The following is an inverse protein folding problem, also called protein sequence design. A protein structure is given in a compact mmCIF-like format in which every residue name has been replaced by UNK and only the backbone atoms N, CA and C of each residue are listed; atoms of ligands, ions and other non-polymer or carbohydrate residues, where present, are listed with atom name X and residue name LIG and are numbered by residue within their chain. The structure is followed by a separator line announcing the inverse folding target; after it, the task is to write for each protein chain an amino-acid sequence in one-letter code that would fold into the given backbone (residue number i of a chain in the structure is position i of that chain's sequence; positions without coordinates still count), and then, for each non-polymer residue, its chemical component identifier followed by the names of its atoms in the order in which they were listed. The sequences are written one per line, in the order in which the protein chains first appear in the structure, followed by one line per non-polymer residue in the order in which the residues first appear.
data_IF_894205183135
#
_entry.id   IF_894205183135
#
_cell.length_a   1.000
_cell.length_b   1.000
_cell.length_c   1.000
_cell.angle_alpha   90.00
_cell.angle_beta   90.00
_cell.angle_gamma   90.00
#
_symmetry.space_group_name_H-M   'P 1'
#
loop_
_entity.id
_entity.type
_entity.pdbx_description
1 polymer ?
#
# COMPACT_ATOMS: atom_id res chain seq x y z
N UNK A 1 2.32 -22.90 5.60
CA UNK A 1 2.51 -22.13 4.33
C UNK A 1 2.00 -21.59 4.72
N UNK A 2 2.10 -20.39 3.52
CA UNK A 2 1.66 -19.10 3.17
C UNK A 2 0.11 -19.10 3.30
N UNK A 3 -0.60 -17.99 3.65
CA UNK A 3 -1.65 -17.98 3.73
C UNK A 3 -1.95 -17.23 2.72
N UNK A 4 -1.61 -16.96 1.31
CA UNK A 4 -2.09 -15.93 0.35
C UNK A 4 -2.90 -16.10 -0.05
N UNK A 5 -3.79 -15.02 -0.48
CA UNK A 5 -5.27 -15.43 -1.60
C UNK A 5 -5.04 -15.36 -2.52
N UNK A 6 -3.58 -15.86 -3.09
CA UNK A 6 -3.27 -16.09 -4.65
C UNK A 6 -3.77 -17.59 -4.74
N UNK A 7 -3.95 -17.81 -6.09
CA UNK A 7 -3.65 -19.30 -6.42
C UNK A 7 -2.75 -19.87 -6.69
N UNK A 8 -1.75 -18.62 -7.58
CA UNK A 8 -0.76 -19.38 -8.09
C UNK A 8 0.72 -18.50 -7.17
N UNK A 9 1.69 -19.07 -7.20
CA UNK A 9 2.67 -18.50 -6.02
C UNK A 9 4.09 -18.55 -6.68
N UNK A 10 4.85 -17.29 -7.10
CA UNK A 10 5.86 -17.28 -7.66
C UNK A 10 6.87 -16.89 -6.67
N UNK A 11 7.95 -17.30 -6.22
CA UNK A 11 8.69 -17.84 -5.17
C UNK A 11 8.36 -18.80 -4.65
N UNK A 12 8.77 -18.84 -3.07
CA UNK A 12 8.59 -19.61 -2.09
C UNK A 12 7.74 -19.82 -1.16
N UNK A 13 7.12 -20.60 -0.40
CA UNK A 13 5.79 -20.63 0.30
C UNK A 13 5.65 -19.73 1.07
N UNK A 14 6.70 -19.07 1.56
CA UNK A 14 5.99 -17.90 2.53
C UNK A 14 6.51 -16.41 1.36
N UNK A 15 6.99 -16.83 0.48
CA UNK A 15 7.33 -14.80 -0.35
C UNK A 15 6.78 -15.09 -1.76
N UNK A 16 6.34 -14.07 -2.29
CA UNK A 16 5.90 -13.99 -3.94
C UNK A 16 5.17 -13.26 -4.02
N UNK A 17 4.71 -13.43 -5.30
CA UNK A 17 3.90 -12.68 -6.54
C UNK A 17 2.76 -13.08 -6.90
N UNK A 18 2.08 -12.52 -7.15
CA UNK A 18 0.78 -13.47 -7.56
C UNK A 18 0.46 -12.83 -9.16
N UNK A 19 0.46 -13.37 -10.44
CA UNK A 19 0.29 -12.61 -11.94
C UNK A 19 -1.50 -11.66 -11.69
N UNK A 20 -2.63 -12.65 -10.78
CA UNK A 20 -3.34 -11.76 -10.83
C UNK A 20 -3.33 -10.38 -9.69
N UNK A 21 -3.49 -9.28 -10.05
CA UNK A 21 -4.20 -8.18 -9.29
C UNK A 21 -5.27 -8.23 -8.21
N UNK A 22 -5.03 -8.05 -6.98
CA UNK A 22 -6.65 -8.03 -6.78
C UNK A 22 -6.95 -6.81 -6.02
N UNK A 23 -8.05 -6.33 -6.06
CA UNK A 23 -8.41 -4.76 -6.07
C UNK A 23 -8.47 -4.46 -4.18
N UNK A 24 -7.94 -3.53 -4.09
CA UNK A 24 -7.53 -3.11 -2.13
C UNK A 24 -7.97 -1.61 -2.38
N UNK A 25 -8.08 -1.34 -0.86
CA UNK A 25 -8.29 0.35 -0.65
C UNK A 25 -7.35 -0.06 -0.03
N UNK A 26 -6.34 1.09 -0.10
CA UNK A 26 -5.15 1.41 0.44
C UNK A 26 -5.42 2.41 1.36
N UNK A 27 -5.38 2.50 2.80
CA UNK A 27 -5.01 3.52 3.68
C UNK A 27 -4.05 4.58 3.80
N UNK A 28 -3.82 5.84 2.82
CA UNK A 28 -2.66 6.84 3.20
C UNK A 28 -2.08 6.91 4.55
N UNK A 29 -2.93 7.36 5.55
CA UNK A 29 -2.59 7.84 6.60
C UNK A 29 -2.20 6.67 8.02
N UNK A 30 -2.41 5.64 7.56
CA UNK A 30 -1.95 4.70 8.07
C UNK A 30 -0.39 3.83 7.89
N UNK A 31 0.03 4.84 6.73
CA UNK A 31 1.05 4.32 5.93
C UNK A 31 2.05 4.41 6.28
N UNK A 32 2.25 6.05 6.58
CA UNK A 32 2.97 7.62 6.86
C UNK A 32 2.26 8.35 7.91
N UNK A 33 3.16 7.61 9.26
CA UNK A 33 2.37 8.13 10.75
C UNK A 33 3.46 9.15 10.70
N UNK A 34 2.95 10.31 11.24
CA UNK A 34 3.47 11.64 10.98
C UNK A 34 3.62 11.69 12.77
N UNK A 35 5.53 12.00 13.05
CA UNK A 35 6.06 11.67 14.15
C UNK A 35 5.87 12.83 15.09
N UNK A 36 5.70 12.64 16.19
CA UNK A 36 5.37 13.49 17.33
C UNK A 36 6.05 14.82 17.34
N UNK A 37 5.98 15.70 17.41
CA UNK A 37 6.86 16.48 17.51
C UNK A 37 7.68 17.32 16.22
N UNK A 38 7.44 16.50 15.31
CA UNK A 38 7.82 16.70 13.99
C UNK A 38 7.52 18.76 13.37
N UNK A 39 8.16 18.98 12.98
CA UNK A 39 7.60 20.44 12.45
C UNK A 39 6.78 20.99 11.36
N UNK A 40 5.79 21.63 11.37
CA UNK A 40 4.50 21.67 10.78
C UNK A 40 4.61 22.69 9.52
N UNK A 41 5.50 22.27 8.58
CA UNK A 41 5.77 22.76 7.36
C UNK A 41 4.19 22.60 6.32
N UNK A 42 3.39 23.77 6.35
CA UNK A 42 2.26 23.09 4.84
C UNK A 42 3.18 23.11 3.89
N UNK A 43 3.32 21.85 2.32
CA UNK A 43 3.42 22.40 1.60
C UNK A 43 2.43 22.18 0.73
N UNK A 44 1.25 23.50 -0.08
CA UNK A 44 -0.03 23.38 -0.70
C UNK A 44 0.14 22.59 -1.73
N UNK A 45 1.19 22.58 -2.58
CA UNK A 45 1.64 21.48 -3.38
C UNK A 45 1.80 19.93 -3.48
N UNK A 46 2.08 19.59 -2.16
CA UNK A 46 2.45 18.33 -1.71
C UNK A 46 1.50 17.04 -2.05
N UNK A 47 2.06 16.31 -1.42
CA UNK A 47 0.84 15.08 -1.74
C UNK A 47 -0.18 14.95 -0.54
N UNK A 48 -1.22 14.71 -0.78
CA UNK A 48 -2.54 14.45 -0.14
C UNK A 48 -2.54 12.91 0.70
N UNK A 49 -1.91 12.46 1.68
CA UNK A 49 -1.73 11.26 2.52
C UNK A 49 -2.83 11.17 3.30
N UNK A 50 -4.19 11.80 3.14
CA UNK A 50 -5.14 10.92 3.56
C UNK A 50 -6.21 11.25 3.15
N UNK A 51 -6.62 9.17 4.04
CA UNK A 51 -7.87 8.96 3.32
C UNK A 51 -7.54 7.69 2.14
N UNK A 52 -8.21 7.29 1.56
CA UNK A 52 -8.22 6.08 1.07
C UNK A 52 -8.18 5.96 -0.68
N UNK A 53 -7.07 5.40 -0.91
CA UNK A 53 -6.92 5.45 -2.54
C UNK A 53 -6.89 3.68 -3.14
N UNK A 54 -7.63 3.92 -4.27
CA UNK A 54 -7.15 2.63 -4.82
C UNK A 54 -6.00 1.80 -5.26
N UNK A 55 -6.28 0.49 -4.79
CA UNK A 55 -4.66 -0.23 -5.13
C UNK A 55 -4.90 -1.68 -5.53
N UNK A 56 -4.01 -2.19 -5.86
CA UNK A 56 -3.75 -3.67 -6.50
C UNK A 56 -2.74 -4.03 -6.10
N UNK A 57 -3.64 -5.70 -5.21
CA UNK A 57 -2.29 -5.87 -4.48
C UNK A 57 -1.77 -7.31 -5.15
N UNK A 58 -0.74 -7.83 -5.32
CA UNK A 58 -0.49 -8.97 -5.70
C UNK A 58 0.79 -9.72 -5.38
N UNK A 59 1.10 -9.66 -3.90
CA UNK A 59 1.81 -10.10 -3.39
C UNK A 59 2.39 -10.21 -2.18
N UNK A 60 2.83 -10.88 -1.45
CA UNK A 60 2.36 -10.94 0.66
C UNK A 60 4.59 -11.15 0.63
N UNK A 61 4.65 -10.51 1.80
CA UNK A 61 5.91 -10.74 2.76
C UNK A 61 5.71 -10.99 4.10
N UNK A 62 6.08 -11.81 4.54
CA UNK A 62 6.06 -12.04 6.26
C UNK A 62 7.00 -11.09 6.75
N UNK A 63 7.20 -10.59 7.74
CA UNK A 63 8.04 -9.88 9.04
C UNK A 63 8.53 -10.74 9.88
N UNK A 64 9.74 -10.56 10.17
CA UNK A 64 9.94 -11.22 11.16
C UNK A 64 9.62 -11.63 12.09
N UNK A 65 8.40 -10.19 13.01
CA UNK A 65 7.60 -10.40 13.70
C UNK A 65 6.36 -10.79 13.44
N UNK A 66 5.91 -11.54 12.52
CA UNK A 66 4.59 -12.15 11.95
C UNK A 66 3.86 -11.06 10.94
N UNK A 67 3.80 -10.09 11.09
CA UNK A 67 3.26 -8.95 10.37
C UNK A 67 3.45 -9.50 8.63
N UNK A 68 2.34 -9.05 8.54
CA UNK A 68 2.09 -9.22 6.69
C UNK A 68 2.03 -7.97 5.83
N UNK A 69 3.45 -8.20 4.30
CA UNK A 69 3.13 -6.93 4.21
C UNK A 69 2.57 -7.27 2.83
N UNK A 70 1.75 -6.57 2.05
CA UNK A 70 0.72 -6.47 1.09
C UNK A 70 1.97 -5.78 -0.28
N UNK A 71 2.14 -6.39 -1.59
CA UNK A 71 3.15 -5.83 -2.38
C UNK A 71 1.67 -5.09 -3.70
N UNK A 72 1.69 -3.59 -3.40
CA UNK A 72 0.55 -2.81 -3.94
C UNK A 72 0.77 -1.97 -5.35
N UNK A 73 0.05 -2.01 -5.57
CA UNK A 73 0.27 -0.39 -6.50
C UNK A 73 -0.63 1.02 -6.79
N UNK A 74 -0.32 1.67 -6.52
CA UNK A 74 -1.37 2.84 -6.19
C UNK A 74 -1.28 3.89 -6.93
N UNK A 75 -1.84 4.82 -6.50
CA UNK A 75 -1.99 6.16 -7.06
C UNK A 75 -1.85 7.23 -6.02
N UNK A 76 -0.86 8.53 -5.81
CA UNK A 76 -1.23 9.05 -4.46
C UNK A 76 -1.78 10.40 -5.06
N UNK A 77 -2.45 11.40 -5.12
CA UNK A 77 -3.47 11.95 -5.66
C UNK A 77 -2.47 13.93 -4.68
N UNK A 78 -1.90 14.92 -5.26
CA UNK A 78 -1.63 15.43 -4.75
C UNK A 78 -3.04 16.77 -3.94
N UNK A 79 -2.55 17.72 -3.52
CA UNK A 79 -3.07 18.14 -2.38
C UNK A 79 -3.73 19.49 -3.05
N UNK A 80 -2.80 19.95 -4.32
CA UNK A 80 -3.87 21.14 -4.88
C UNK A 80 -4.79 20.69 -5.84
N UNK A 81 -4.85 19.74 -6.03
CA UNK A 81 -6.13 18.84 -7.14
C UNK A 81 -5.80 18.61 -8.57
N UNK A 82 -4.54 19.00 -8.83
CA UNK A 82 -4.29 18.11 -10.03
C UNK A 82 -4.67 16.99 -10.24
N UNK A 83 -4.69 16.60 -11.93
CA UNK A 83 -5.09 15.36 -12.29
C UNK A 83 -4.02 14.61 -11.99
N UNK A 84 -2.87 14.96 -12.57
CA UNK A 84 -1.52 14.00 -11.94
C UNK A 84 -1.63 13.24 -11.16
N UNK A 85 -1.24 12.40 -10.51
CA UNK A 85 -1.24 11.33 -9.20
C UNK A 85 0.66 10.97 -9.32
N UNK A 86 1.39 10.91 -8.10
CA UNK A 86 2.64 9.61 -8.39
C UNK A 86 2.03 8.14 -8.26
N UNK A 87 2.47 7.72 -8.85
CA UNK A 87 2.19 6.37 -9.43
C UNK A 87 3.34 5.88 -8.26
N UNK A 88 2.90 4.68 -7.47
CA UNK A 88 3.85 3.78 -6.94
C UNK A 88 3.53 2.38 -7.20
N UNK A 89 4.66 1.99 -7.20
CA UNK A 89 4.82 0.78 -7.79
C UNK A 89 5.44 -0.45 -6.85
N UNK A 90 5.02 -1.40 -6.63
CA UNK A 90 5.60 -2.65 -5.67
C UNK A 90 5.97 -2.25 -4.55
N UNK A 91 5.15 -1.06 -4.00
CA UNK A 91 5.45 -0.56 -2.49
C UNK A 91 4.73 -2.07 -1.43
N UNK A 92 5.77 -2.59 -0.48
CA UNK A 92 5.30 -2.80 0.50
C UNK A 92 4.37 -2.19 2.11
N UNK A 93 3.11 -2.36 2.11
CA UNK A 93 2.09 -2.09 2.71
C UNK A 93 1.92 -2.94 3.42
N UNK A 94 1.79 -1.93 5.21
CA UNK A 94 1.34 -3.13 5.95
C UNK A 94 -0.48 -3.31 5.81
N UNK A 95 -0.71 -5.16 6.26
CA UNK A 95 -2.04 -5.47 5.95
C UNK A 95 -3.21 -4.97 6.73
N UNK A 96 -2.80 -4.00 8.00
CA UNK A 96 -3.80 -2.91 8.65
C UNK A 96 -3.92 -1.66 7.61
N UNK A 97 -3.09 -1.65 6.87
CA UNK A 97 -3.53 -0.42 6.00
C UNK A 97 -4.39 -0.56 4.54
N UNK A 98 -4.31 -2.14 4.31
CA UNK A 98 -5.42 -2.13 3.35
C UNK A 98 -6.62 -2.85 3.61
N UNK A 99 -7.62 -2.86 2.61
CA UNK A 99 -8.66 -3.36 2.80
C UNK A 99 -8.99 -3.57 1.51
N UNK A 100 -10.56 -5.08 1.68
CA UNK A 100 -10.35 -5.31 0.40
C UNK A 100 -11.86 -4.32 0.14
N UNK A 101 -11.36 -4.38 -1.69
CA UNK A 101 -12.07 -3.65 -2.54
C UNK A 101 -13.03 -4.67 -3.19
N UNK A 102 -14.60 -4.18 -2.87
CA UNK A 102 -15.44 -4.81 -3.73
C UNK A 102 -16.09 -4.13 -4.59
#
# INVERSE_FOLDING_TARGET
MINSPYTRWEGDDLHGRHPVLTPVWVRLDWIYVRVRGAPVHTIAHGLDMTGEVHGFLYGWWPTVKGNWLGVVNFAIPYADGRRDKLEVHDQLVPDYALRKRE
#
